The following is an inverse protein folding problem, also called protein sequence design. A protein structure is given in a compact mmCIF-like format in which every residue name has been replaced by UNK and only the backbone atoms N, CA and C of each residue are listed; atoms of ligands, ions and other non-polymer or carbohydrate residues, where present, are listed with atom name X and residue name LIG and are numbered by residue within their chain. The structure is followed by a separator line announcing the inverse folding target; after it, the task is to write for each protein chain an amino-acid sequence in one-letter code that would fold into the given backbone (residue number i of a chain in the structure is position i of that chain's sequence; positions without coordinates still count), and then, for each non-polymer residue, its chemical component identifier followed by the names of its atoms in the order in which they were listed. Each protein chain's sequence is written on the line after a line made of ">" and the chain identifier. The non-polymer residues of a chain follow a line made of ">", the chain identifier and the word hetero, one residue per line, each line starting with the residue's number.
data_IF_543446014489
#
_entry.id   IF_543446014489
#
_cell.length_a   1.000
_cell.length_b   1.000
_cell.length_c   1.000
_cell.angle_alpha   90.00
_cell.angle_beta   90.00
_cell.angle_gamma   90.00
#
_symmetry.space_group_name_H-M   'P 1'
#
loop_
_entity.id
_entity.type
_entity.pdbx_description
1 polymer ?
#
# COMPACT_ATOMS: atom_id res chain seq x y z
N UNK A 1 -11.65 30.08 -23.23
CA UNK A 1 -11.67 28.77 -22.31
C UNK A 1 -12.79 28.57 -21.75
N UNK A 2 -12.84 27.26 -21.82
CA UNK A 2 -14.58 26.49 -21.24
C UNK A 2 -13.84 26.03 -20.09
N UNK A 3 -14.86 26.12 -18.67
CA UNK A 3 -14.53 25.67 -17.27
C UNK A 3 -15.41 24.65 -17.01
N UNK A 4 -14.73 23.39 -16.67
CA UNK A 4 -15.55 22.43 -16.45
C UNK A 4 -15.35 22.36 -15.72
N UNK A 5 -17.05 21.58 -14.62
CA UNK A 5 -16.95 21.05 -12.97
C UNK A 5 -16.61 19.54 -13.31
N UNK A 6 -16.72 19.05 -11.81
CA UNK A 6 -16.70 17.33 -12.64
C UNK A 6 -17.86 16.47 -12.95
N UNK A 7 -17.61 15.69 -14.06
CA UNK A 7 -18.48 15.03 -14.95
C UNK A 7 -18.51 15.90 -16.08
N UNK A 8 -18.36 17.13 -16.32
CA UNK A 8 -18.78 17.84 -17.81
C UNK A 8 -17.54 16.97 -18.36
N UNK A 9 -18.01 17.41 -19.61
CA UNK A 9 -17.70 16.77 -20.95
C UNK A 9 -17.46 18.07 -21.79
N UNK A 10 -16.21 18.51 -23.08
CA UNK A 10 -16.67 19.10 -24.22
C UNK A 10 -15.76 17.90 -25.56
N UNK A 11 -16.29 18.60 -26.60
CA UNK A 11 -15.71 18.17 -27.52
C UNK A 11 -13.52 18.58 -27.47
N UNK A 12 -13.04 17.88 -27.73
CA UNK A 12 -11.62 18.28 -27.99
C UNK A 12 -11.04 18.73 -29.34
N UNK A 13 -10.52 19.81 -30.05
CA UNK A 13 -10.26 20.28 -31.33
C UNK A 13 -9.71 19.31 -32.66
N UNK A 14 -9.17 17.95 -31.97
CA UNK A 14 -8.56 17.44 -32.92
C UNK A 14 -8.07 15.91 -32.16
N UNK A 15 -7.54 15.10 -33.01
CA UNK A 15 -7.21 14.12 -32.11
C UNK A 15 -5.04 14.47 -31.89
N UNK A 16 -4.65 15.31 -32.15
CA UNK A 16 -3.38 15.71 -31.58
C UNK A 16 -3.96 16.70 -30.41
N UNK A 17 -3.96 15.80 -29.28
CA UNK A 17 -4.07 17.16 -27.96
C UNK A 17 -3.04 17.48 -27.40
N UNK A 18 -3.11 18.34 -26.08
CA UNK A 18 -2.12 18.77 -25.49
C UNK A 18 -2.49 19.22 -23.75
N UNK A 19 -1.69 18.70 -23.34
CA UNK A 19 -2.00 19.15 -22.09
C UNK A 19 -1.17 19.29 -20.78
N UNK A 20 -1.76 20.52 -19.72
CA UNK A 20 -1.08 20.70 -18.93
C UNK A 20 -1.26 20.53 -17.71
N UNK A 21 -0.79 20.50 -16.64
CA UNK A 21 -1.37 20.20 -15.05
C UNK A 21 -0.14 21.02 -14.26
N UNK A 22 -0.57 22.03 -13.76
CA UNK A 22 -0.17 22.38 -12.51
C UNK A 22 -0.41 22.20 -11.26
N UNK A 23 0.44 21.81 -9.94
CA UNK A 23 0.14 21.54 -8.69
C UNK A 23 0.34 22.76 -8.02
N UNK A 24 -1.12 22.91 -7.06
CA UNK A 24 -0.76 23.62 -6.10
C UNK A 24 0.68 23.46 -5.02
N UNK A 25 1.50 22.62 -4.94
CA UNK A 25 2.59 22.00 -3.95
C UNK A 25 3.41 21.76 -5.43
N UNK A 26 4.04 22.91 -6.34
CA UNK A 26 5.22 22.95 -7.04
C UNK A 26 6.30 22.13 -7.39
N UNK A 27 6.47 21.65 -6.14
CA UNK A 27 7.85 20.59 -6.07
C UNK A 27 6.93 19.03 -5.78
N UNK A 28 5.63 18.86 -5.83
CA UNK A 28 5.62 17.48 -6.00
C UNK A 28 5.78 16.69 -6.67
N UNK A 29 5.45 16.89 -8.15
CA UNK A 29 5.77 15.65 -8.68
C UNK A 29 7.20 15.59 -9.08
N UNK A 30 7.59 13.97 -9.50
CA UNK A 30 8.27 13.70 -9.31
C UNK A 30 9.69 13.67 -7.98
N UNK A 31 8.98 14.66 -6.75
CA UNK A 31 9.33 13.85 -5.16
C UNK A 31 8.79 12.93 -4.77
N UNK A 32 7.40 13.19 -4.19
CA UNK A 32 6.28 12.48 -3.93
C UNK A 32 5.20 12.12 -4.69
N UNK A 33 4.79 12.27 -5.55
CA UNK A 33 3.80 12.23 -6.47
C UNK A 33 4.37 12.23 -8.49
N UNK A 34 2.79 11.98 -8.76
CA UNK A 34 3.33 11.74 -10.53
C UNK A 34 1.92 11.41 -10.79
N UNK A 35 2.20 11.57 -12.41
CA UNK A 35 0.92 11.46 -13.27
C UNK A 35 1.26 10.19 -14.09
N UNK A 36 -0.16 9.14 -14.09
CA UNK A 36 0.01 8.07 -14.71
C UNK A 36 -0.90 8.38 -16.27
N UNK A 37 -0.86 7.98 -17.23
CA UNK A 37 -1.55 7.89 -18.70
C UNK A 37 -2.20 6.17 -19.02
N UNK A 38 -3.09 6.37 -18.92
CA UNK A 38 -3.92 4.85 -18.88
C UNK A 38 -4.91 4.25 -20.30
N UNK A 39 -4.46 4.01 -21.67
CA UNK A 39 -5.28 4.10 -22.55
C UNK A 39 -6.04 2.57 -22.27
N UNK A 40 -7.47 2.73 -22.43
CA UNK A 40 -8.77 2.01 -21.89
C UNK A 40 -9.52 1.73 -22.74
N UNK A 41 -10.45 0.33 -22.83
CA UNK A 41 -11.50 0.24 -23.72
C UNK A 41 -12.75 0.79 -23.24
N UNK A 42 -14.02 0.79 -24.21
CA UNK A 42 -15.28 1.04 -22.98
C UNK A 42 -15.57 1.00 -21.40
N UNK A 43 -15.28 -0.08 -21.58
CA UNK A 43 -15.18 -0.86 -20.20
C UNK A 43 -14.74 -0.71 -19.08
N UNK A 44 -13.60 0.25 -19.37
CA UNK A 44 -12.41 0.63 -18.92
C UNK A 44 -11.02 -0.25 -18.39
N UNK A 45 -11.30 -1.35 -19.29
CA UNK A 45 -10.16 -2.59 -19.01
C UNK A 45 -8.73 -1.49 -20.13
N UNK A 46 -7.71 -1.88 -19.61
CA UNK A 46 -6.29 -1.90 -20.20
C UNK A 46 -6.15 -2.40 -21.74
N UNK A 47 -5.81 -1.41 -22.14
CA UNK A 47 -5.80 -1.47 -23.59
C UNK A 47 -4.10 -2.03 -23.94
N UNK A 48 -3.11 -1.24 -22.88
CA UNK A 48 -1.77 -1.00 -23.01
C UNK A 48 -1.54 -1.06 -21.83
N UNK A 49 0.00 -0.60 -22.09
CA UNK A 49 0.47 -0.80 -20.68
C UNK A 49 0.35 1.36 -20.25
N UNK A 50 0.44 1.41 -18.76
CA UNK A 50 0.71 2.60 -18.00
C UNK A 50 1.68 3.73 -18.53
N UNK A 51 1.63 4.72 -18.91
CA UNK A 51 2.48 5.60 -19.66
C UNK A 51 3.13 6.42 -17.60
N UNK A 52 3.88 5.86 -17.27
CA UNK A 52 4.33 6.60 -15.99
C UNK A 52 4.78 7.89 -16.29
N UNK A 53 5.30 8.59 -15.44
CA UNK A 53 5.57 10.08 -15.61
C UNK A 53 7.09 9.81 -16.34
N UNK A 54 7.55 10.55 -17.00
CA UNK A 54 8.95 10.55 -17.48
C UNK A 54 9.18 8.92 -18.35
N UNK A 55 7.95 8.09 -18.64
CA UNK A 55 8.00 7.01 -19.46
C UNK A 55 7.44 7.79 -20.58
N UNK A 56 7.64 7.90 -21.97
CA UNK A 56 7.39 7.94 -23.15
C UNK A 56 7.02 7.39 -24.33
N UNK A 57 5.75 7.03 -24.97
CA UNK A 57 5.03 5.67 -25.82
C UNK A 57 5.25 6.51 -26.74
N UNK A 58 5.10 6.06 -28.28
CA UNK A 58 4.84 6.21 -29.50
C UNK A 58 3.63 6.83 -30.06
N UNK A 59 2.76 6.65 -29.18
CA UNK A 59 1.12 7.67 -28.95
C UNK A 59 1.50 9.25 -27.97
N UNK A 60 2.34 9.20 -27.21
CA UNK A 60 2.53 10.57 -26.51
C UNK A 60 4.06 11.04 -25.98
N UNK A 61 4.34 12.03 -25.61
CA UNK A 61 5.41 12.63 -25.46
C UNK A 61 5.21 13.88 -24.18
N UNK A 62 5.85 13.06 -23.26
CA UNK A 62 5.98 14.21 -22.22
C UNK A 62 6.75 15.64 -22.38
N UNK A 63 6.22 16.59 -21.66
CA UNK A 63 6.61 17.60 -21.78
C UNK A 63 6.50 18.49 -20.53
N UNK A 64 7.33 20.09 -20.33
CA UNK A 64 7.31 20.67 -18.92
C UNK A 64 8.32 19.85 -17.94
N UNK A 65 7.87 20.41 -16.89
CA UNK A 65 8.90 19.99 -15.82
C UNK A 65 8.23 19.77 -14.18
N UNK A 66 8.66 20.17 -13.27
CA UNK A 66 8.51 19.16 -12.12
C UNK A 66 6.99 20.31 -11.65
N UNK A 67 6.91 21.60 -12.05
CA UNK A 67 5.95 22.52 -11.46
C UNK A 67 4.87 23.15 -12.30
N UNK A 68 5.21 22.42 -13.74
CA UNK A 68 4.20 22.49 -14.79
C UNK A 68 4.31 20.97 -15.45
N UNK A 69 3.78 19.94 -15.64
CA UNK A 69 4.10 18.58 -15.91
C UNK A 69 3.09 19.23 -17.38
N UNK A 70 3.41 18.51 -18.28
CA UNK A 70 2.67 18.74 -20.10
C UNK A 70 3.10 17.23 -20.42
N UNK A 71 1.92 16.60 -21.13
CA UNK A 71 2.00 15.93 -22.32
C UNK A 71 1.38 16.47 -23.59
N UNK A 72 1.97 15.65 -24.56
CA UNK A 72 1.54 16.02 -25.50
C UNK A 72 0.89 14.74 -26.08
N UNK A 73 -0.12 14.52 -26.65
CA UNK A 73 -0.80 13.34 -26.92
C UNK A 73 -1.01 12.92 -29.03
N UNK A 74 -1.20 12.04 -29.46
CA UNK A 74 -1.71 11.10 -30.60
C UNK A 74 -2.89 10.32 -30.63
N UNK A 75 -4.03 10.63 -30.42
CA UNK A 75 -5.19 9.92 -29.96
C UNK A 75 -5.58 9.03 -31.08
N UNK A 76 -5.52 9.59 -32.20
CA UNK A 76 -5.61 8.24 -33.12
C UNK A 76 -4.05 7.02 -33.54
N UNK A 77 -3.82 7.13 -32.67
CA UNK A 77 -2.06 6.06 -32.65
C UNK A 77 -2.30 5.59 -31.15
N UNK A 78 -3.19 5.52 -30.66
CA UNK A 78 -3.87 4.82 -29.10
C UNK A 78 -3.10 3.04 -29.43
N UNK A 79 -2.78 2.26 -28.61
CA UNK A 79 -2.68 1.09 -28.27
C UNK A 79 -4.34 0.74 -28.88
N UNK A 80 -4.23 -0.68 -29.71
CA UNK A 80 -5.26 -1.49 -30.36
C UNK A 80 -6.39 -1.82 -29.20
N UNK A 81 -7.73 -1.26 -30.05
CA UNK A 81 -9.01 -1.42 -29.06
C UNK A 81 -9.26 -0.25 -27.79
N UNK A 82 -7.99 0.81 -27.89
CA UNK A 82 -8.32 2.23 -27.08
C UNK A 82 -9.36 3.01 -27.40
N UNK A 83 -10.50 2.82 -26.82
CA UNK A 83 -11.32 4.16 -27.14
C UNK A 83 -11.32 5.26 -26.16
N UNK A 84 -10.37 4.85 -24.80
CA UNK A 84 -10.49 5.99 -23.72
C UNK A 84 -8.76 6.01 -23.40
N UNK A 85 -8.56 7.13 -22.51
CA UNK A 85 -7.60 7.31 -22.25
C UNK A 85 -7.50 8.25 -20.54
N UNK A 86 -7.29 7.19 -19.56
CA UNK A 86 -7.35 7.92 -18.43
C UNK A 86 -6.07 8.70 -17.75
N UNK A 87 -5.82 10.07 -17.18
CA UNK A 87 -5.50 10.40 -17.00
C UNK A 87 -5.33 10.71 -15.15
N UNK A 88 -4.41 10.59 -14.65
CA UNK A 88 -4.49 9.77 -12.73
C UNK A 88 -2.91 10.49 -12.36
N UNK A 89 -3.43 11.40 -11.50
CA UNK A 89 -2.33 11.80 -10.57
C UNK A 89 -2.41 11.00 -9.21
N UNK A 90 -1.34 10.83 -8.67
CA UNK A 90 -1.03 9.84 -7.71
C UNK A 90 0.21 10.41 -7.10
N UNK A 91 0.32 9.54 -5.35
CA UNK A 91 1.78 9.97 -4.81
C UNK A 91 2.21 8.35 -5.34
N UNK A 92 3.89 8.46 -4.88
CA UNK A 92 4.50 7.06 -5.24
C UNK A 92 4.48 6.01 -3.81
N UNK A 93 3.78 4.71 -4.47
CA UNK A 93 2.97 3.56 -3.44
C UNK A 93 2.40 3.70 -2.36
N UNK A 94 1.54 4.87 -2.85
CA UNK A 94 0.31 5.41 -1.65
C UNK A 94 1.04 5.68 -0.51
N UNK A 95 2.39 6.40 -0.38
CA UNK A 95 3.24 7.15 0.74
C UNK A 95 2.33 8.37 1.25
N UNK A 96 1.38 8.55 0.71
CA UNK A 96 0.46 9.97 1.10
C UNK A 96 -0.73 9.92 0.48
N UNK A 97 -1.94 11.08 1.08
CA UNK A 97 -2.57 11.72 -0.09
C UNK A 97 -2.50 12.54 -0.79
N UNK A 98 -3.33 12.51 -2.00
CA UNK A 98 -3.18 13.84 -2.74
C UNK A 98 -3.98 15.35 -2.50
N UNK A 99 -4.07 15.03 -1.14
CA UNK A 99 -4.31 16.33 -0.47
C UNK A 99 -3.42 17.35 -0.57
N UNK A 100 -2.26 16.41 -0.07
CA UNK A 100 -0.97 17.35 -0.19
C UNK A 100 -0.30 17.67 -1.22
N UNK A 101 -0.98 17.44 -2.52
CA UNK A 101 -0.83 18.25 -3.88
C UNK A 101 -1.80 19.44 -3.61
N UNK A 102 -2.22 19.64 -2.76
CA UNK A 102 -3.53 21.16 -2.58
C UNK A 102 -4.03 21.62 -3.68
N UNK A 103 -3.67 21.39 -5.00
CA UNK A 103 -5.38 21.63 -5.68
C UNK A 103 -4.13 21.53 -7.12
N UNK A 104 -4.92 21.41 -8.28
CA UNK A 104 -4.82 20.53 -9.65
C UNK A 104 -5.28 21.85 -10.34
N UNK A 105 -4.67 22.01 -11.25
CA UNK A 105 -5.12 22.65 -12.72
C UNK A 105 -4.66 22.63 -13.71
N UNK A 106 -5.64 22.09 -14.51
CA UNK A 106 -5.26 21.40 -16.14
C UNK A 106 -5.94 22.32 -16.64
N UNK A 107 -4.81 22.04 -17.82
CA UNK A 107 -5.39 22.81 -19.54
C UNK A 107 -5.15 21.84 -20.56
N UNK A 108 -6.61 21.92 -20.88
CA UNK A 108 -6.15 20.78 -22.31
C UNK A 108 -6.43 21.67 -23.49
N UNK A 109 -5.64 21.43 -24.48
CA UNK A 109 -5.52 22.31 -25.96
C UNK A 109 -5.84 23.79 -25.39
N UNK A 110 -5.49 24.41 -24.15
CA UNK A 110 -5.47 25.97 -23.93
C UNK A 110 -6.76 26.37 -24.11
N UNK A 111 -7.89 25.73 -24.41
CA UNK A 111 -8.89 25.84 -24.18
C UNK A 111 -10.02 25.37 -23.13
N UNK A 112 -9.77 24.03 -22.63
CA UNK A 112 -10.45 23.64 -21.71
C UNK A 112 -9.88 23.65 -20.81
N UNK A 113 -10.56 24.17 -19.52
CA UNK A 113 -9.86 24.22 -17.81
C UNK A 113 -10.38 23.61 -16.50
N UNK A 114 -9.74 23.00 -16.32
CA UNK A 114 -10.57 22.27 -15.06
C UNK A 114 -9.60 22.27 -13.85
N UNK A 115 -9.90 22.99 -12.91
CA UNK A 115 -9.43 23.30 -11.15
C UNK A 115 -10.12 22.09 -10.25
N UNK A 116 -9.34 21.32 -9.14
CA UNK A 116 -9.75 20.87 -8.31
C UNK A 116 -9.28 20.59 -7.13
N UNK A 117 -9.92 21.14 -6.31
CA UNK A 117 -9.14 21.11 -4.69
C UNK A 117 -9.14 20.26 -4.37
N UNK A 118 -7.88 19.75 -3.43
CA UNK A 118 -7.60 18.37 -3.03
C UNK A 118 -7.42 18.39 -1.34
N UNK A 119 -7.88 19.97 -1.15
CA UNK A 119 -6.89 19.70 0.28
C UNK A 119 -8.01 18.74 1.75
N UNK A 120 -8.99 18.88 1.35
CA UNK A 120 -9.92 17.12 1.96
C UNK A 120 -10.14 15.84 1.67
N UNK A 121 -8.97 15.61 0.31
CA UNK A 121 -9.04 14.33 -0.26
C UNK A 121 -8.07 13.39 0.11
N UNK A 122 -8.30 12.58 0.96
CA UNK A 122 -7.76 11.52 1.13
C UNK A 122 -7.37 10.52 0.82
N UNK A 123 -7.59 10.23 -0.90
CA UNK A 123 -7.46 9.05 -1.49
C UNK A 123 -5.71 9.28 -1.88
N UNK A 124 -5.23 8.03 -2.53
CA UNK A 124 -3.80 8.41 -2.65
C UNK A 124 -3.47 8.25 -4.43
N UNK A 125 -4.24 8.04 -4.41
CA UNK A 125 -4.80 8.12 -5.98
C UNK A 125 -5.81 9.17 -7.01
N UNK A 126 -6.06 9.65 -8.00
CA UNK A 126 -7.62 10.02 -8.23
C UNK A 126 -7.19 10.73 -9.72
N UNK A 127 -8.44 9.99 -10.79
CA UNK A 127 -8.81 9.99 -11.97
C UNK A 127 -8.88 11.66 -12.15
N UNK A 128 -8.38 12.26 -12.97
CA UNK A 128 -8.76 13.82 -13.29
C UNK A 128 -9.55 14.18 -14.61
N UNK A 129 -9.02 12.95 -15.05
CA UNK A 129 -10.09 13.47 -16.25
C UNK A 129 -10.02 12.11 -17.13
N UNK A 130 -10.63 12.26 -18.52
CA UNK A 130 -10.52 11.05 -19.37
C UNK A 130 -10.69 11.45 -20.85
N UNK A 131 -9.40 11.13 -21.84
CA UNK A 131 -10.52 11.38 -23.00
C UNK A 131 -11.23 10.29 -23.72
N UNK A 132 -12.59 10.45 -24.43
CA UNK A 132 -12.85 9.29 -25.17
C UNK A 132 -13.35 9.53 -26.15
N UNK A 133 -13.23 8.64 -27.37
CA UNK A 133 -14.13 8.65 -28.54
C UNK A 133 -15.92 8.58 -28.35
N UNK A 134 -16.45 9.07 -29.27
CA UNK A 134 -17.82 9.26 -29.45
C UNK A 134 -18.23 9.74 -30.40
N UNK A 135 -18.89 8.83 -31.43
CA UNK A 135 -19.56 9.78 -32.81
C UNK A 135 -18.80 10.26 -33.50
N UNK A 136 -17.07 8.78 -33.65
CA UNK A 136 -16.26 9.91 -34.21
C UNK A 136 -15.62 11.53 -33.62
N UNK A 137 -15.71 11.65 -32.83
CA UNK A 137 -15.85 12.73 -32.28
C UNK A 137 -14.85 12.12 -31.13
N UNK A 138 -13.09 13.16 -30.82
CA UNK A 138 -12.73 12.74 -29.33
C UNK A 138 -13.48 14.16 -28.66
N UNK A 139 -13.68 13.59 -26.99
CA UNK A 139 -14.10 14.20 -26.15
C UNK A 139 -13.46 14.47 -24.90
N UNK A 140 -13.22 15.33 -23.98
CA UNK A 140 -12.47 15.49 -22.78
C UNK A 140 -13.44 15.73 -21.36
N UNK A 141 -13.67 14.92 -20.60
CA UNK A 141 -14.54 14.39 -19.58
C UNK A 141 -13.72 14.81 -18.39
N UNK A 142 -13.82 16.18 -17.65
CA UNK A 142 -13.15 16.09 -16.20
C UNK A 142 -13.86 15.21 -15.13
N UNK A 143 -12.56 14.48 -14.26
CA UNK A 143 -13.12 13.74 -13.43
C UNK A 143 -12.72 13.93 -12.06
N UNK A 144 -13.34 13.34 -11.08
CA UNK A 144 -12.43 13.60 -9.71
C UNK A 144 -12.70 11.51 -8.79
N UNK A 145 -12.71 10.95 -9.43
CA UNK A 145 -12.66 9.54 -9.26
C UNK A 145 -11.82 8.85 -8.55
N UNK A 146 -11.27 9.12 -7.00
CA UNK A 146 -10.38 8.50 -5.59
C UNK A 146 -10.32 7.23 -6.25
N UNK A 147 -8.88 6.82 -5.78
CA UNK A 147 -8.77 5.36 -5.00
C UNK A 147 -7.56 5.36 -3.47
N UNK A 148 -8.28 4.64 -2.51
CA UNK A 148 -7.84 5.08 -1.48
C UNK A 148 -6.15 4.45 -1.11
N UNK A 149 -6.31 3.05 -2.18
CA UNK A 149 -4.96 2.48 -2.10
C UNK A 149 -3.95 2.74 -3.52
N UNK A 150 -3.92 4.05 -3.99
CA UNK A 150 -3.01 4.33 -4.89
C UNK A 150 -3.65 3.74 -6.59
N UNK A 151 -2.29 4.34 -7.11
CA UNK A 151 -2.43 3.66 -8.48
C UNK A 151 -2.46 2.49 -8.97
N UNK A 152 -1.78 1.71 -8.05
CA UNK A 152 -1.43 -0.18 -8.22
C UNK A 152 -2.95 -0.57 -7.70
N UNK A 153 -3.23 -0.22 -6.91
CA UNK A 153 -4.67 -0.69 -6.45
C UNK A 153 -5.96 -0.41 -7.25
N UNK A 154 -5.59 1.08 -7.84
CA UNK A 154 -6.67 1.19 -9.22
C UNK A 154 -6.26 0.51 -10.28
N UNK A 155 -4.91 -0.13 -11.25
CA UNK A 155 -4.58 -1.01 -11.31
C UNK A 155 -5.20 -2.27 -11.82
N UNK A 156 -4.76 -2.82 -10.67
CA UNK A 156 -5.54 -3.94 -10.32
C UNK A 156 -7.33 -4.36 -10.48
N UNK A 157 -7.84 -3.15 -10.25
CA UNK A 157 -9.47 -3.39 -9.98
C UNK A 157 -9.43 -3.75 -12.08
N UNK A 158 -8.81 -2.83 -12.59
CA UNK A 158 -9.06 -2.88 -13.87
C UNK A 158 -8.46 -4.32 -14.80
N UNK A 159 -7.57 -5.03 -13.85
CA UNK A 159 -6.80 -6.01 -14.72
C UNK A 159 -5.53 -6.08 -15.07
N UNK A 160 -4.78 -4.59 -14.35
CA UNK A 160 -3.19 -4.52 -14.81
C UNK A 160 -2.55 -4.19 -13.65
N UNK A 161 -1.11 -4.81 -13.64
CA UNK A 161 -0.48 -4.37 -12.68
C UNK A 161 0.52 -3.30 -12.59
N UNK A 162 0.61 -2.47 -12.65
CA UNK A 162 1.05 -1.02 -12.44
C UNK A 162 2.40 -0.74 -11.22
N UNK A 163 3.50 -0.40 -11.46
CA UNK A 163 4.53 -0.41 -10.56
C UNK A 163 4.75 1.27 -10.11
N UNK A 164 3.91 1.47 -9.18
CA UNK A 164 4.10 2.86 -8.58
C UNK A 164 4.99 3.65 -7.76
N UNK A 165 6.47 2.73 -7.76
CA UNK A 165 7.34 3.38 -6.58
C UNK A 165 7.56 4.96 -7.42
N UNK A 166 8.72 5.09 -7.12
CA UNK A 166 9.75 6.17 -7.07
C UNK A 166 10.64 6.14 -8.06
N UNK A 167 10.75 6.77 -8.90
CA UNK A 167 12.21 6.27 -9.95
C UNK A 167 13.25 6.48 -9.34
N UNK A 168 13.50 7.09 -8.78
CA UNK A 168 15.07 7.03 -7.77
C UNK A 168 14.89 6.37 -6.71
N UNK A 169 13.93 5.91 -6.37
CA UNK A 169 13.82 5.27 -5.06
C UNK A 169 14.63 3.90 -4.90
N UNK A 170 15.50 3.61 -4.58
CA UNK A 170 16.00 2.30 -4.53
C UNK A 170 15.24 0.84 -4.34
N UNK A 171 14.38 0.40 -4.99
CA UNK A 171 13.46 -0.34 -5.48
C UNK A 171 14.31 -1.38 -6.90
N UNK A 172 14.96 -1.94 -6.32
CA UNK A 172 16.01 -2.95 -7.09
C UNK A 172 14.35 -3.70 -7.89
N UNK A 173 14.65 -3.80 -9.43
CA UNK A 173 13.60 -4.51 -10.19
C UNK A 173 13.97 -5.87 -10.17
N UNK A 174 14.20 -6.27 -8.87
CA UNK A 174 14.60 -7.63 -8.39
C UNK A 174 13.17 -8.02 -7.33
N UNK A 175 12.41 -6.76 -7.02
CA UNK A 175 10.82 -7.11 -6.06
C UNK A 175 9.93 -7.07 -7.07
N UNK A 176 9.99 -6.41 -7.99
CA UNK A 176 8.57 -6.36 -8.55
C UNK A 176 8.61 -7.35 -9.66
N UNK A 177 9.43 -8.37 -9.73
CA UNK A 177 9.96 -9.42 -10.59
C UNK A 177 9.52 -10.82 -9.26
N UNK A 178 9.51 -10.52 -7.85
CA UNK A 178 9.70 -11.59 -7.34
C UNK A 178 8.03 -11.56 -6.93
N UNK A 179 7.48 -10.16 -6.64
CA UNK A 179 6.02 -10.02 -6.82
C UNK A 179 4.50 -11.11 -7.72
N UNK A 180 5.28 -10.76 -8.77
CA UNK A 180 4.72 -12.44 -9.84
C UNK A 180 4.83 -13.42 -9.53
N UNK A 181 5.81 -14.08 -8.50
CA UNK A 181 5.99 -15.27 -8.19
C UNK A 181 6.05 -15.84 -6.25
N UNK A 182 5.70 -14.60 -5.54
CA UNK A 182 5.38 -14.85 -4.62
C UNK A 182 5.57 -14.14 -3.37
N UNK A 183 5.04 -13.21 -2.53
CA UNK A 183 5.08 -12.61 -1.54
C UNK A 183 5.42 -13.31 -0.40
N UNK A 184 6.48 -12.88 1.06
CA UNK A 184 6.90 -12.91 2.03
C UNK A 184 6.70 -12.21 2.68
N UNK A 185 6.36 -12.56 4.01
CA UNK A 185 6.02 -12.19 5.45
C UNK A 185 6.51 -12.60 6.79
N UNK A 186 5.96 -12.32 7.88
CA UNK A 186 6.53 -12.61 9.21
C UNK A 186 4.29 -12.64 9.66
N UNK A 187 4.39 -13.89 10.57
CA UNK A 187 3.08 -14.00 10.93
C UNK A 187 3.33 -14.51 12.59
N UNK A 188 2.27 -14.31 13.78
CA UNK A 188 2.94 -14.99 14.94
C UNK A 188 1.42 -15.54 15.01
N UNK A 189 1.65 -16.39 15.86
CA UNK A 189 0.26 -17.84 16.46
C UNK A 189 -0.31 -16.91 17.54
N UNK A 190 -1.79 -17.19 17.40
CA UNK A 190 -2.75 -16.07 18.71
C UNK A 190 -4.02 -17.54 19.28
N UNK A 191 -3.66 -18.80 18.83
CA UNK A 191 -4.09 -19.88 19.08
C UNK A 191 -3.40 -21.00 19.07
N UNK A 192 -3.74 -22.27 19.40
CA UNK A 192 -3.12 -23.70 18.92
C UNK A 192 -3.48 -23.17 17.42
N UNK A 193 -4.19 -22.94 16.67
CA UNK A 193 -4.20 -23.35 14.72
C UNK A 193 -4.61 -22.27 14.10
N UNK A 194 -3.98 -20.73 14.78
CA UNK A 194 -4.45 -19.90 14.13
C UNK A 194 -2.96 -19.11 14.00
N UNK A 195 -2.58 -17.90 12.88
CA UNK A 195 -1.60 -17.05 12.65
C UNK A 195 -2.24 -15.84 12.14
N UNK A 196 -1.93 -14.39 13.00
CA UNK A 196 -2.13 -13.34 12.46
C UNK A 196 -1.17 -12.80 11.15
N UNK A 197 -1.33 -12.21 10.67
CA UNK A 197 -0.53 -11.83 9.42
C UNK A 197 -0.71 -10.30 9.28
N UNK A 198 -0.54 -9.56 8.03
CA UNK A 198 -0.92 -8.44 7.00
C UNK A 198 -1.40 -9.02 6.13
N UNK A 199 -3.03 -8.30 5.84
CA UNK A 199 -3.52 -8.49 4.78
C UNK A 199 -2.25 -8.36 3.12
N UNK A 200 -2.37 -7.23 2.84
CA UNK A 200 -1.37 -7.53 1.77
C UNK A 200 -0.22 -8.23 1.85
N UNK A 201 0.25 -9.23 2.78
CA UNK A 201 0.94 -10.27 2.47
C UNK A 201 0.50 -11.51 1.75
N UNK A 202 -0.75 -11.86 1.77
CA UNK A 202 -1.46 -12.63 1.50
C UNK A 202 -2.39 -12.33 0.26
N UNK A 203 -2.79 -11.00 0.09
CA UNK A 203 -3.16 -10.89 -1.34
C UNK A 203 -3.28 -11.02 -2.50
N UNK A 204 -4.08 -11.87 -3.52
CA UNK A 204 -4.31 -11.82 -4.48
C UNK A 204 -3.42 -13.27 -4.90
N UNK A 205 -2.63 -14.07 -3.50
CA UNK A 205 -2.08 -15.53 -4.09
C UNK A 205 -3.55 -16.63 -3.42
N UNK A 206 -2.96 -17.34 -4.48
CA UNK A 206 -3.64 -18.94 -4.31
C UNK A 206 -2.91 -19.97 -3.56
N UNK A 207 -2.07 -19.98 -3.02
CA UNK A 207 -1.28 -20.54 -2.00
C UNK A 207 -0.74 -20.31 -1.29
N UNK A 208 -0.75 -20.20 0.46
CA UNK A 208 -0.23 -19.69 1.46
C UNK A 208 0.49 -20.64 2.30
N UNK A 209 1.72 -20.65 2.99
CA UNK A 209 2.41 -21.32 3.90
C UNK A 209 3.12 -20.75 5.26
N UNK A 210 2.83 -20.95 6.03
CA UNK A 210 3.59 -20.56 7.00
C UNK A 210 4.91 -22.01 7.09
N UNK A 211 6.44 -21.09 7.54
CA UNK A 211 7.20 -22.05 7.63
C UNK A 211 8.45 -21.21 9.10
N UNK A 212 8.48 -22.08 10.10
CA UNK A 212 9.67 -22.07 10.99
C UNK A 212 10.48 -22.97 10.87
N UNK A 213 11.01 -23.32 12.35
CA UNK A 213 12.10 -24.16 12.51
C UNK A 213 11.77 -25.62 12.76
N UNK A 214 10.23 -25.09 13.16
CA UNK A 214 9.48 -26.25 13.20
C UNK A 214 8.72 -26.53 12.14
N UNK A 215 8.95 -26.94 10.96
CA UNK A 215 8.32 -26.96 10.04
C UNK A 215 7.56 -26.40 8.84
N UNK A 216 6.71 -26.36 8.03
CA UNK A 216 6.30 -25.66 7.10
C UNK A 216 5.03 -26.39 6.78
N UNK A 217 3.80 -25.47 7.27
CA UNK A 217 2.98 -26.01 7.13
C UNK A 217 2.17 -25.09 6.13
N UNK A 218 0.73 -25.97 5.19
CA UNK A 218 -0.44 -25.04 4.56
C UNK A 218 -1.07 -24.24 5.61
N UNK A 219 -1.46 -23.06 4.70
CA UNK A 219 -2.53 -21.94 5.10
C UNK A 219 -3.29 -21.82 4.77
N UNK A 220 -4.77 -21.35 5.18
CA UNK A 220 -5.53 -21.19 4.66
C UNK A 220 -6.37 -19.39 5.19
N UNK A 221 -6.68 -18.58 4.70
CA UNK A 221 -7.36 -17.16 5.14
C UNK A 221 -8.65 -17.73 6.12
N UNK A 222 -8.89 -17.63 7.36
CA UNK A 222 -10.24 -17.66 7.93
C UNK A 222 -10.88 -15.83 7.51
N UNK A 223 -10.25 -14.83 7.65
CA UNK A 223 -11.02 -13.70 7.55
C UNK A 223 -9.71 -12.85 7.10
N UNK A 224 -9.95 -11.88 6.23
CA UNK A 224 -8.90 -11.02 5.87
C UNK A 224 -10.01 -9.63 5.78
N UNK A 225 -9.25 -8.49 7.00
CA UNK A 225 -10.01 -7.05 6.90
C UNK A 225 -8.60 -6.63 5.70
N UNK A 226 -8.96 -6.41 4.62
CA UNK A 226 -7.85 -5.78 3.85
C UNK A 226 -7.94 -4.42 4.42
N UNK A 227 -9.14 -3.49 5.06
CA UNK A 227 -9.05 -1.91 5.44
C UNK A 227 -7.83 -1.41 6.67
N UNK A 228 -8.06 -2.29 7.87
CA UNK A 228 -7.03 -2.94 8.59
C UNK A 228 -5.62 -3.59 8.85
N UNK A 229 -5.22 -4.28 7.39
CA UNK A 229 -4.27 -4.69 7.25
C UNK A 229 -3.83 -5.81 7.69
N UNK A 230 -5.40 -6.82 8.39
CA UNK A 230 -5.22 -7.34 9.55
C UNK A 230 -5.15 -9.34 8.24
N UNK A 231 -5.29 -10.18 8.27
CA UNK A 231 -5.57 -11.75 7.98
C UNK A 231 -5.35 -12.53 9.63
N UNK A 232 -6.40 -13.10 9.37
CA UNK A 232 -5.92 -14.84 10.24
C UNK A 232 -6.16 -15.57 8.72
N UNK A 233 -5.07 -16.80 9.62
CA UNK A 233 -4.76 -17.60 8.91
C UNK A 233 -5.10 -19.09 9.86
N UNK A 234 -5.74 -20.12 9.54
CA UNK A 234 -5.86 -20.98 9.64
C UNK A 234 -4.71 -22.28 9.62
N UNK A 235 -3.68 -22.49 10.12
CA UNK A 235 -3.06 -23.55 9.69
C UNK A 235 -3.67 -25.20 9.83
N UNK A 236 -2.89 -25.17 8.68
CA UNK A 236 -3.54 -26.42 7.78
C UNK A 236 -2.48 -27.90 8.61
N UNK A 237 -3.11 -29.20 9.49
CA UNK A 237 -2.47 -30.53 9.15
C UNK A 237 -0.52 -30.28 10.58
N UNK A 238 -0.94 -29.38 11.07
CA UNK A 238 0.11 -28.76 12.03
C UNK A 238 0.32 -29.27 13.70
N UNK A 239 1.25 -29.38 14.27
CA UNK A 239 1.17 -29.36 15.47
C UNK A 239 0.49 -28.15 16.31
N UNK A 240 0.51 -28.41 17.40
CA UNK A 240 -0.31 -27.44 18.41
C UNK A 240 0.61 -26.08 18.65
N UNK A 241 -0.12 -24.93 17.82
CA UNK A 241 1.37 -24.23 18.05
C UNK A 241 1.14 -23.08 18.85
N UNK A 242 2.16 -23.00 19.85
CA UNK A 242 2.68 -21.51 20.92
C UNK A 242 2.12 -20.12 20.64
N UNK A 243 1.07 -19.76 20.90
CA UNK A 243 0.17 -18.50 20.78
C UNK A 243 1.21 -17.59 21.54
N UNK A 244 1.17 -16.46 21.09
CA UNK A 244 1.59 -15.24 22.29
C UNK A 244 0.85 -14.65 22.88
N UNK A 245 0.91 -13.33 24.11
CA UNK A 245 -0.14 -12.98 24.87
C UNK A 245 -0.52 -11.45 24.36
N UNK A 246 -1.67 -11.11 24.49
CA UNK A 246 -1.46 -9.83 24.38
C UNK A 246 -1.31 -8.72 25.79
N UNK A 247 -1.52 -7.48 25.62
CA UNK A 247 -1.31 -6.57 26.70
C UNK A 247 -2.84 -6.49 27.06
N UNK A 248 -3.31 -6.49 28.12
CA UNK A 248 -4.75 -6.31 29.14
C UNK A 248 -4.82 -4.92 29.35
N UNK A 249 -5.70 -4.37 29.10
CA UNK A 249 -6.35 -3.01 29.55
C UNK A 249 -5.82 -1.94 28.28
N UNK A 250 -5.47 -1.01 28.86
CA UNK A 250 -5.32 0.25 27.69
C UNK A 250 -3.66 0.55 27.22
N UNK A 251 -3.92 0.20 26.02
CA UNK A 251 -3.03 0.69 25.08
C UNK A 251 -1.23 0.54 25.07
N UNK A 252 -0.79 1.65 24.66
CA UNK A 252 0.44 1.75 24.41
C UNK A 252 1.28 3.04 25.02
N UNK A 253 1.98 3.57 25.69
CA UNK A 253 2.36 5.07 26.11
C UNK A 253 3.67 5.41 25.47
N UNK A 254 3.16 7.00 24.97
CA UNK A 254 4.73 7.71 24.50
C UNK A 254 5.83 6.64 25.05
N UNK A 255 7.10 6.83 24.16
CA UNK A 255 7.98 6.15 24.64
C UNK A 255 8.42 5.02 25.26
N UNK A 256 7.06 3.98 25.50
CA UNK A 256 7.13 2.58 25.54
C UNK A 256 8.15 2.20 24.76
N UNK A 257 9.16 1.25 25.49
CA UNK A 257 10.34 0.36 24.45
C UNK A 257 9.39 -0.83 24.08
N UNK A 258 9.73 -1.00 22.90
CA UNK A 258 9.19 -1.89 22.31
C UNK A 258 10.20 -2.95 20.95
N UNK A 259 9.66 -4.21 21.06
CA UNK A 259 10.88 -5.31 20.68
C UNK A 259 9.84 -5.68 19.22
N UNK A 260 10.29 -5.30 18.16
CA UNK A 260 10.10 -6.45 17.11
C UNK A 260 10.44 -7.98 16.50
N UNK A 261 10.12 -8.72 16.18
CA UNK A 261 10.35 -10.15 16.25
C UNK A 261 9.99 -10.37 14.85
N UNK A 262 10.43 -10.51 13.86
CA UNK A 262 10.10 -11.30 12.51
C UNK A 262 11.10 -11.93 11.57
N UNK A 263 10.68 -12.33 10.39
CA UNK A 263 11.78 -12.61 9.02
C UNK A 263 12.01 -11.67 8.06
N UNK A 264 12.34 -10.97 8.18
CA UNK A 264 12.92 -9.52 7.30
C UNK A 264 13.76 -10.23 6.41
N UNK A 265 13.77 -9.88 4.90
CA UNK A 265 14.57 -9.76 3.87
C UNK A 265 14.84 -11.92 3.60
N UNK A 266 13.85 -12.09 3.82
CA UNK A 266 14.28 -13.61 3.78
C UNK A 266 14.54 -14.16 2.20
N UNK A 267 15.98 -14.57 2.26
CA UNK A 267 16.69 -15.25 1.34
C UNK A 267 18.24 -14.43 1.08
N UNK A 268 17.94 -13.23 1.99
CA UNK A 268 19.58 -12.28 2.21
C UNK A 268 20.20 -12.55 3.47
N UNK A 269 19.29 -12.23 4.41
CA UNK A 269 19.95 -12.55 6.35
C UNK A 269 19.08 -14.05 6.48
N UNK A 270 19.89 -14.57 7.11
CA UNK A 270 19.48 -16.33 7.45
C UNK A 270 18.44 -16.71 8.03
N UNK A 271 18.05 -17.93 7.52
CA UNK A 271 16.45 -18.45 7.70
C UNK A 271 15.79 -18.44 9.12
N UNK A 272 16.39 -17.48 10.37
CA UNK A 272 16.29 -17.21 11.61
C UNK A 272 15.36 -15.82 11.96
N UNK A 273 15.10 -16.21 13.03
CA UNK A 273 14.23 -14.69 13.52
C UNK A 273 15.12 -13.93 13.83
N UNK A 274 14.53 -12.70 12.96
CA UNK A 274 15.62 -11.20 13.22
C UNK A 274 14.74 -10.68 14.44
N UNK A 275 16.17 -10.20 15.08
CA UNK A 275 14.71 -8.80 16.65
C UNK A 275 15.69 -7.59 16.26
N UNK A 276 14.87 -6.76 16.65
CA UNK A 276 15.04 -4.87 16.34
C UNK A 276 14.00 -4.53 17.58
N UNK A 277 14.98 -3.69 18.18
CA UNK A 277 14.51 -2.81 19.50
C UNK A 277 14.19 -1.24 18.71
N UNK A 278 13.33 -0.41 19.53
CA UNK A 278 12.68 0.76 19.65
C UNK A 278 11.92 1.37 20.77
N UNK A 279 11.06 2.56 20.26
CA UNK A 279 10.33 2.90 20.99
C UNK A 279 9.03 3.27 20.69
N UNK A 280 7.55 3.59 21.10
CA UNK A 280 6.56 4.37 20.68
C UNK A 280 6.52 5.71 20.41
N UNK A 281 6.98 5.94 19.19
CA UNK A 281 7.12 7.20 18.98
C UNK A 281 5.88 8.16 19.07
N UNK A 282 4.63 7.65 18.42
CA UNK A 282 3.22 8.24 18.41
C UNK A 282 2.43 7.38 18.61
N UNK A 283 1.01 7.67 19.33
CA UNK A 283 0.04 6.95 19.17
C UNK A 283 -0.48 7.01 18.13
N UNK A 284 -1.03 7.26 17.10
CA UNK A 284 -1.44 8.01 16.18
C UNK A 284 -1.13 7.16 14.65
N UNK A 285 -0.95 6.75 13.73
CA UNK A 285 -0.65 7.07 12.09
C UNK A 285 -0.81 8.36 11.60
N UNK A 286 -0.46 8.13 10.19
CA UNK A 286 -0.62 9.20 9.76
C UNK A 286 -2.29 10.08 9.65
N UNK A 287 -2.43 11.61 9.50
CA UNK A 287 -3.35 11.97 9.23
C UNK A 287 -4.32 11.35 10.55
N UNK A 288 -3.71 11.26 11.87
CA UNK A 288 -4.84 10.51 13.03
C UNK A 288 -5.17 9.84 12.82
N UNK A 289 -5.03 8.59 11.86
CA UNK A 289 -5.35 7.25 12.32
C UNK A 289 -5.26 6.66 13.21
N UNK A 290 -6.20 6.24 14.41
CA UNK A 290 -6.66 6.33 15.24
C UNK A 290 -6.22 4.28 15.65
N UNK A 291 -6.16 3.45 14.65
CA UNK A 291 -6.41 1.95 14.15
C UNK A 291 -4.62 1.74 14.68
N UNK A 292 -3.73 2.61 13.85
CA UNK A 292 -2.50 2.43 14.31
C UNK A 292 -1.62 3.41 15.67
N UNK A 293 -0.63 3.02 16.03
CA UNK A 293 0.90 3.45 16.60
C UNK A 293 2.11 3.72 15.30
N UNK A 294 2.49 4.47 16.15
CA UNK A 294 4.00 4.69 15.34
C UNK A 294 5.43 4.13 16.29
N UNK A 295 6.52 3.33 15.56
CA UNK A 295 7.16 3.16 16.43
C UNK A 295 9.04 3.37 15.55
N UNK A 296 9.42 3.10 16.34
CA UNK A 296 11.43 3.05 15.41
C UNK A 296 11.47 2.04 15.68
N UNK A 297 11.66 1.08 16.00
CA UNK A 297 12.15 -0.36 16.18
C UNK A 297 12.46 -0.64 14.29
N UNK A 298 13.74 -0.80 13.86
CA UNK A 298 14.29 -1.12 12.40
C UNK A 298 13.22 -1.80 11.67
N UNK A 299 12.55 -1.82 10.77
CA UNK A 299 11.85 -2.98 10.03
C UNK A 299 12.54 -2.76 8.72
N UNK A 300 12.22 -4.06 7.65
CA UNK A 300 12.45 -4.31 6.34
C UNK A 300 11.66 -5.27 5.82
N UNK A 301 11.92 -4.93 4.13
CA UNK A 301 10.71 -6.09 3.50
C UNK A 301 11.00 -7.21 4.52
N UNK A 302 9.35 -7.86 4.19
CA UNK A 302 9.24 -9.04 5.39
C UNK A 302 9.09 -9.00 6.49
N UNK A 303 9.18 -7.50 7.22
CA UNK A 303 9.01 -7.31 9.16
C UNK A 303 7.16 -7.35 9.22
N UNK A 304 6.51 -6.99 7.69
CA UNK A 304 5.36 -6.95 8.01
C UNK A 304 4.37 -8.09 8.24
N UNK A 305 3.50 -8.05 9.23
CA UNK A 305 2.93 -8.91 9.95
C UNK A 305 3.79 -9.13 11.48
N UNK A 306 4.83 -8.69 11.50
CA UNK A 306 5.51 -9.37 13.03
C UNK A 306 4.63 -8.75 14.12
N UNK A 307 4.50 -9.32 15.41
CA UNK A 307 4.22 -9.13 16.53
C UNK A 307 5.00 -7.55 17.01
N UNK A 308 4.85 -6.45 17.39
CA UNK A 308 5.33 -5.73 18.65
C UNK A 308 5.04 -5.93 19.84
N UNK A 309 6.10 -6.02 20.89
CA UNK A 309 6.04 -6.32 22.22
C UNK A 309 6.59 -5.19 22.95
N UNK A 310 5.83 -5.04 24.27
CA UNK A 310 6.33 -4.26 25.26
C UNK A 310 7.46 -4.95 26.16
N UNK A 311 7.83 -4.47 26.73
CA UNK A 311 8.74 -5.23 27.92
C UNK A 311 8.55 -5.97 28.78
N UNK A 312 7.16 -6.26 28.96
CA UNK A 312 6.51 -7.61 29.71
C UNK A 312 6.37 -8.89 28.45
N UNK A 313 6.77 -8.86 27.45
CA UNK A 313 6.23 -9.41 26.43
C UNK A 313 5.35 -9.55 26.08
N UNK A 314 4.12 -8.84 26.27
CA UNK A 314 2.48 -9.11 25.88
C UNK A 314 2.69 -8.01 24.03
N UNK A 315 2.06 -8.87 23.59
CA UNK A 315 1.56 -8.19 22.07
C UNK A 315 1.21 -6.73 21.95
N UNK A 316 1.42 -5.72 21.51
CA UNK A 316 0.60 -4.36 21.66
C UNK A 316 0.64 -3.69 20.51
N UNK A 317 1.33 -4.34 19.20
CA UNK A 317 0.27 -4.10 17.95
C UNK A 317 1.10 -5.48 16.75
N UNK A 318 0.87 -5.37 15.40
CA UNK A 318 1.09 -5.70 14.18
C UNK A 318 1.74 -4.58 13.57
N UNK A 319 3.14 -5.27 13.44
CA UNK A 319 3.93 -4.04 12.09
C UNK A 319 2.98 -4.44 10.87
N UNK A 320 2.67 -3.43 9.76
CA UNK A 320 2.33 -3.43 8.77
C UNK A 320 2.80 -2.38 7.30
N UNK A 321 3.39 -1.18 8.20
CA UNK A 321 4.10 -0.39 7.14
C UNK A 321 4.75 0.63 7.51
N UNK A 322 5.86 1.03 6.76
CA UNK A 322 7.04 2.02 7.25
C UNK A 322 6.89 3.12 6.34
N UNK A 323 7.38 4.57 6.36
CA UNK A 323 7.70 5.76 5.39
C UNK A 323 8.61 5.25 4.85
N UNK A 324 8.85 5.40 3.51
CA UNK A 324 10.11 4.84 2.80
C UNK A 324 11.30 6.04 3.20
N UNK A 325 10.70 7.17 3.40
CA UNK A 325 11.79 8.38 2.89
C UNK A 325 11.62 9.21 4.30
N UNK A 326 11.00 8.42 5.70
CA UNK A 326 11.27 9.18 6.61
C UNK A 326 11.92 7.91 7.77
N UNK A 327 13.19 8.20 8.18
CA UNK A 327 13.91 7.35 8.76
C UNK A 327 13.13 7.12 9.99
N UNK A 328 12.94 5.78 10.24
CA UNK A 328 12.53 5.17 11.75
C UNK A 328 10.40 5.66 12.12
N UNK A 329 10.18 5.82 11.03
CA UNK A 329 8.59 6.11 10.85
C UNK A 329 7.98 4.66 10.22
N UNK A 330 7.77 3.70 11.08
CA UNK A 330 6.98 2.90 11.24
C UNK A 330 5.81 2.51 11.86
N UNK A 331 4.79 2.38 11.51
CA UNK A 331 3.34 1.64 12.00
C UNK A 331 3.14 0.39 12.18
N UNK A 332 2.15 0.29 13.25
CA UNK A 332 1.62 -1.04 13.67
C UNK A 332 0.18 -1.18 14.07
N UNK A 333 -0.58 -1.98 13.45
CA UNK A 333 -2.10 -1.93 14.17
C UNK A 333 -1.96 -2.42 15.53
N UNK A 334 -3.19 -1.43 16.18
CA UNK A 334 -3.03 -1.50 17.76
C UNK A 334 -3.42 -3.08 18.00
N UNK A 335 -2.88 -3.28 19.37
CA UNK A 335 -3.47 -4.87 19.89
C UNK A 335 -5.01 -4.50 20.17
N UNK A 336 -5.20 -3.23 20.47
CA UNK A 336 -6.94 -3.25 21.13
C UNK A 336 -8.04 -3.51 19.50
N UNK A 337 -7.61 -3.48 18.33
CA UNK A 337 -7.97 -3.62 17.06
C UNK A 337 -8.22 -4.83 16.91
N UNK A 338 -6.56 -5.71 17.08
CA UNK A 338 -6.25 -6.98 17.02
C UNK A 338 -7.21 -7.71 17.46
N UNK A 339 -7.22 -7.25 18.93
CA UNK A 339 -8.26 -8.35 19.93
C UNK A 339 -9.64 -8.09 19.96
N UNK A 340 -10.01 -7.21 18.79
CA UNK A 340 -11.76 -7.25 18.42
C UNK A 340 -12.11 -7.92 17.45
N UNK A 341 -10.88 -8.00 16.77
CA UNK A 341 -10.60 -9.17 15.30
C UNK A 341 -11.07 -10.08 15.36
N UNK A 342 -10.38 -10.84 16.91
CA UNK A 342 -9.76 -12.13 17.09
C UNK A 342 -11.68 -12.48 18.00
N UNK A 343 -11.44 -11.67 18.39
CA UNK A 343 -13.32 -11.39 18.93
C UNK A 343 -13.76 -12.00 17.93
N UNK A 344 -14.24 -11.35 17.44
CA UNK A 344 -15.14 -11.21 15.69
C UNK A 344 -14.60 -12.44 15.31
N UNK A 345 -13.76 -13.49 15.41
CA UNK A 345 -13.30 -14.29 14.56
C UNK A 345 -13.66 -15.44 15.63
N UNK A 346 -14.21 -15.36 16.69
CA UNK A 346 -13.81 -16.47 17.85
C UNK A 346 -13.26 -16.95 18.16
N UNK A 347 -11.89 -16.25 18.35
CA UNK A 347 -10.60 -16.77 18.68
C UNK A 347 -10.09 -16.26 19.68
N UNK A 348 -9.81 -17.14 20.31
CA UNK A 348 -9.40 -16.98 21.66
C UNK A 348 -8.01 -16.65 21.96
N UNK A 349 -7.96 -14.73 22.36
CA UNK A 349 -6.65 -14.56 22.71
C UNK A 349 -6.28 -14.64 23.61
N UNK A 350 -5.04 -14.78 24.14
CA UNK A 350 -4.24 -15.17 25.40
C UNK A 350 -4.04 -13.71 25.97
N UNK A 351 -4.63 -12.99 27.00
CA UNK A 351 -4.39 -11.80 27.42
C UNK A 351 -3.06 -11.47 29.02
N UNK A 352 -2.65 -10.41 29.20
CA UNK A 352 -1.95 -10.43 30.77
C UNK A 352 -2.17 -9.56 30.66
N UNK A 353 -1.86 -9.44 32.34
CA UNK A 353 -1.60 -7.94 32.84
C UNK A 353 -0.47 -8.01 33.97
N UNK A 354 0.57 -8.84 33.41
CA UNK A 354 1.78 -9.10 34.27
C UNK A 354 2.77 -7.90 34.38
N UNK A 355 3.15 -7.57 35.15
CA UNK A 355 4.46 -6.67 35.67
C UNK A 355 5.57 -6.86 35.53
N UNK A 356 5.66 -8.39 35.06
CA UNK A 356 7.27 -9.18 35.07
C UNK A 356 7.54 -8.53 34.02
N UNK A 357 8.94 -7.76 33.73
CA UNK A 357 9.27 -7.27 32.43
C UNK A 357 10.99 -8.44 32.10
N UNK A 358 11.35 -8.27 31.06
CA UNK A 358 11.80 -9.24 30.12
C UNK A 358 12.65 -8.49 29.52
N UNK A 359 14.23 -8.76 29.44
CA UNK A 359 15.66 -8.22 28.54
C UNK A 359 14.92 -8.75 27.02
N UNK A 360 15.49 -8.01 26.28
CA UNK A 360 15.17 -8.33 24.60
C UNK A 360 15.75 -9.66 24.18
N UNK A 361 16.50 -10.28 24.88
CA UNK A 361 17.38 -11.55 24.42
C UNK A 361 16.04 -12.38 25.29
N UNK A 362 15.60 -12.00 26.79
CA UNK A 362 14.77 -13.28 27.17
C UNK A 362 13.19 -13.07 26.56
N UNK A 363 12.59 -11.91 26.06
CA UNK A 363 11.53 -12.36 25.01
C UNK A 363 11.91 -12.78 23.39
N UNK A 364 12.96 -12.91 22.90
CA UNK A 364 13.44 -13.43 22.04
C UNK A 364 13.25 -14.98 21.85
N UNK A 365 13.89 -15.64 22.94
CA UNK A 365 13.87 -16.69 23.34
C UNK A 365 12.31 -17.28 23.51
N UNK A 366 11.69 -16.59 24.27
CA UNK A 366 10.79 -16.81 24.96
C UNK A 366 9.21 -17.03 23.44
N UNK A 367 9.85 -16.27 22.67
CA UNK A 367 8.52 -15.99 21.40
C UNK A 367 8.92 -16.72 20.24
N UNK A 368 9.75 -16.53 19.88
CA UNK A 368 10.62 -17.28 18.83
C UNK A 368 9.87 -18.77 17.95
N UNK A 369 9.48 -19.61 19.35
CA UNK A 369 8.23 -20.31 19.10
C UNK A 369 6.96 -20.09 18.36
N UNK A 370 6.75 -18.87 18.57
CA UNK A 370 5.34 -18.50 18.12
C UNK A 370 5.42 -17.88 16.84
N UNK A 371 6.76 -17.47 16.45
CA UNK A 371 6.40 -16.53 14.82
C UNK A 371 7.15 -17.79 13.42
N UNK A 372 6.64 -16.93 12.85
CA UNK A 372 6.21 -17.75 11.31
C UNK A 372 6.46 -16.76 10.07
N UNK A 373 7.13 -17.73 9.63
CA UNK A 373 7.41 -16.22 8.18
C UNK A 373 6.31 -17.38 7.40
N UNK A 374 5.82 -15.98 6.80
CA UNK A 374 4.42 -16.58 5.79
C UNK A 374 4.47 -16.36 4.53
N UNK A 375 4.86 -17.07 3.31
CA UNK A 375 5.05 -17.53 2.16
C UNK A 375 3.64 -17.57 1.32
N UNK A 376 3.18 -17.02 0.39
CA UNK A 376 2.19 -16.67 -0.11
C UNK A 376 2.05 -16.22 -1.87
N UNK A 377 1.80 -17.52 -2.42
CA UNK A 377 2.14 -17.18 -3.87
C UNK A 377 1.30 -17.11 -4.70
N UNK A 378 1.52 -17.14 -6.19
CA UNK A 378 0.05 -17.20 -6.72
C UNK A 378 1.34 -18.11 -8.50
N UNK A 379 0.03 -19.24 -9.13
CA UNK A 379 0.97 -19.86 -9.98
C UNK A 379 1.14 -19.37 -11.38
#
# INVERSE_FOLDING_TARGET
>A
MMVLAPGANTAVSSARSEWTLECGNSSAFGEYAAIAILPVNDKRQPTGEAALFQTSQSWMEWSGDQAKVGCKLNLSALPSGSDRLLLIAYTFSAAGPVSELRSLHLLVDEQIEYRLDLRDNGEAAIIIGEFYIRNQQWKFRALAEGSAYGLAALGRRIGIDINDAHPKGRSSSAEADRARTGATGTGFAVSQHHVLTCAHVIEGMSEIFISSFEGRYRAEPVVVDQRNDIALLRVMESPILRSVSFKEGSGCDLGESVVALGFPMSGFAGGGVHVTQGGVSALFGLHNDSSLLQFTAAIQPGSSGSPLFDSTGAVIGLVTSTMPDAQNMNFAVKASLLLSFLDACRVDAVQTSSSKTFTTAELARSAQASMWRVEAKNF
#
